data_IF_491267745725
#
_entry.id   IF_491267745725
#
_cell.length_a   1.000
_cell.length_b   1.000
_cell.length_c   1.000
_cell.angle_alpha   90.00
_cell.angle_beta   90.00
_cell.angle_gamma   90.00
#
_symmetry.space_group_name_H-M   'P 1'
#
loop_
_entity.id
_entity.type
_entity.pdbx_description
1 polymer ?
#
# COMPACT_ATOMS: atom_id res chain seq x y z
N UNK A 1 37.61 -59.30 -66.14
CA UNK A 1 36.11 -59.39 -65.66
C UNK A 1 35.65 -58.32 -64.89
N UNK A 2 35.13 -57.40 -65.15
CA UNK A 2 33.85 -56.72 -66.00
C UNK A 2 32.87 -58.32 -64.71
N UNK A 3 32.06 -57.12 -63.76
CA UNK A 3 30.84 -56.61 -64.25
C UNK A 3 29.85 -55.59 -63.12
N UNK A 4 29.54 -54.57 -63.64
CA UNK A 4 28.53 -53.63 -62.79
C UNK A 4 27.89 -53.57 -61.51
N UNK A 5 27.87 -52.37 -60.80
CA UNK A 5 27.07 -51.34 -61.61
C UNK A 5 25.51 -51.43 -60.95
N UNK A 6 25.23 -50.23 -60.18
CA UNK A 6 23.59 -49.20 -59.77
C UNK A 6 23.92 -48.83 -58.56
N UNK A 7 23.66 -47.58 -58.44
CA UNK A 7 22.80 -46.85 -58.12
C UNK A 7 22.20 -47.07 -56.41
N UNK A 8 21.91 -46.05 -56.02
CA UNK A 8 21.15 -44.83 -56.01
C UNK A 8 22.03 -43.64 -54.80
N UNK A 9 21.70 -42.46 -55.49
CA UNK A 9 21.77 -41.11 -54.98
C UNK A 9 21.22 -40.57 -53.94
N UNK A 10 21.27 -41.11 -52.40
CA UNK A 10 20.48 -40.75 -51.67
C UNK A 10 20.05 -39.53 -51.04
N UNK A 11 19.49 -38.79 -51.90
CA UNK A 11 18.96 -37.51 -51.15
C UNK A 11 18.62 -37.63 -50.17
N UNK A 12 19.44 -37.25 -49.13
CA UNK A 12 19.17 -36.52 -48.09
C UNK A 12 18.63 -35.17 -48.10
N UNK A 13 17.56 -34.75 -48.30
CA UNK A 13 16.79 -33.78 -48.04
C UNK A 13 16.77 -33.32 -46.36
N UNK A 14 18.19 -32.63 -45.81
CA UNK A 14 18.15 -31.90 -44.28
C UNK A 14 17.35 -31.28 -44.54
N UNK A 15 15.79 -31.04 -44.38
CA UNK A 15 14.63 -30.46 -43.63
C UNK A 15 15.05 -29.90 -42.13
N UNK A 16 15.54 -28.62 -42.75
CA UNK A 16 15.41 -27.86 -41.78
C UNK A 16 13.79 -27.36 -41.45
N UNK A 17 13.68 -27.92 -40.04
CA UNK A 17 12.18 -27.43 -39.70
C UNK A 17 12.96 -26.48 -38.38
N UNK A 18 12.90 -25.28 -39.21
CA UNK A 18 12.76 -24.14 -38.53
C UNK A 18 11.58 -24.12 -37.53
N UNK A 19 11.22 -24.71 -36.56
CA UNK A 19 10.81 -24.53 -35.63
C UNK A 19 10.34 -23.16 -35.06
N UNK A 20 9.39 -22.09 -35.46
CA UNK A 20 9.75 -20.79 -35.03
C UNK A 20 8.70 -20.94 -33.99
N UNK A 21 9.50 -21.20 -32.86
CA UNK A 21 8.68 -21.25 -31.46
C UNK A 21 8.83 -19.22 -31.20
N UNK A 22 7.01 -19.27 -30.85
CA UNK A 22 6.58 -17.88 -30.82
C UNK A 22 7.30 -17.13 -29.32
N UNK A 23 8.18 -16.42 -29.29
CA UNK A 23 8.59 -16.02 -28.37
C UNK A 23 7.49 -15.25 -27.27
N UNK A 24 6.82 -16.27 -26.86
CA UNK A 24 5.75 -15.28 -25.39
C UNK A 24 6.66 -14.71 -25.04
N UNK A 25 6.82 -13.12 -24.90
CA UNK A 25 7.34 -12.44 -23.92
C UNK A 25 6.56 -12.54 -22.63
N UNK A 26 7.69 -13.47 -21.68
CA UNK A 26 7.17 -13.49 -20.22
C UNK A 26 7.10 -11.75 -19.75
N UNK A 27 6.09 -11.09 -19.50
CA UNK A 27 6.38 -10.09 -18.52
C UNK A 27 6.62 -10.51 -17.35
N UNK A 28 7.82 -10.03 -16.87
CA UNK A 28 8.23 -10.56 -15.47
C UNK A 28 6.97 -9.63 -14.72
N UNK A 29 6.34 -10.00 -13.78
CA UNK A 29 5.41 -9.73 -13.00
C UNK A 29 6.51 -9.52 -11.59
N UNK A 30 7.18 -7.97 -11.34
CA UNK A 30 8.35 -8.05 -10.26
C UNK A 30 7.29 -7.59 -9.26
N UNK A 31 7.15 -8.79 -8.16
CA UNK A 31 6.51 -8.61 -7.21
C UNK A 31 7.19 -7.20 -6.30
N UNK A 32 5.84 -6.29 -6.24
CA UNK A 32 6.37 -5.25 -5.58
C UNK A 32 6.16 -5.42 -3.79
N UNK A 33 7.19 -5.25 -3.10
CA UNK A 33 7.15 -5.96 -2.04
C UNK A 33 6.13 -4.22 -1.14
N UNK A 34 5.50 -4.32 -0.54
CA UNK A 34 4.33 -2.84 -0.27
C UNK A 34 5.60 -2.28 0.77
N UNK A 35 5.22 -0.90 0.58
CA UNK A 35 6.53 0.08 0.97
C UNK A 35 5.69 0.31 2.65
N UNK A 36 6.66 0.61 3.61
CA UNK A 36 5.78 0.05 5.10
C UNK A 36 6.05 2.36 4.81
N UNK A 37 4.38 2.27 5.43
CA UNK A 37 4.41 4.16 5.77
C UNK A 37 3.73 4.08 6.93
N UNK A 38 3.51 5.11 7.33
CA UNK A 38 3.09 6.14 8.47
C UNK A 38 2.04 7.12 7.61
N UNK A 39 1.14 7.41 7.91
CA UNK A 39 0.25 8.53 7.90
C UNK A 39 0.41 9.65 8.74
N UNK A 40 0.79 10.91 8.73
CA UNK A 40 0.07 11.97 9.59
C UNK A 40 -0.66 12.64 8.74
N UNK A 41 -1.48 12.80 9.97
CA UNK A 41 -2.76 13.86 8.80
C UNK A 41 -3.94 14.79 9.95
N UNK A 42 -4.06 15.58 9.35
CA UNK A 42 -5.04 16.77 9.94
C UNK A 42 -6.20 16.47 9.56
N UNK A 43 -6.77 15.37 9.02
CA UNK A 43 -8.27 15.13 8.68
C UNK A 43 -9.91 15.58 9.54
N UNK A 44 -10.11 16.22 8.95
CA UNK A 44 -11.43 16.92 9.55
C UNK A 44 -11.78 18.25 9.27
N UNK A 45 -11.13 18.93 8.70
CA UNK A 45 -11.45 20.20 8.44
C UNK A 45 -11.96 20.36 6.53
N UNK A 46 -11.30 19.50 5.57
CA UNK A 46 -11.66 19.66 4.36
C UNK A 46 -11.75 18.16 3.73
N UNK A 47 -11.89 17.97 2.64
CA UNK A 47 -11.95 16.62 2.28
C UNK A 47 -10.47 15.61 1.67
N UNK A 48 -9.87 16.31 1.37
CA UNK A 48 -8.40 15.62 0.83
C UNK A 48 -7.91 14.60 2.01
N UNK A 49 -7.73 15.08 2.56
CA UNK A 49 -7.20 14.41 3.88
C UNK A 49 -8.01 12.51 3.71
N UNK A 50 -9.09 12.88 3.80
CA UNK A 50 -10.14 11.40 3.61
C UNK A 50 -9.65 10.82 2.49
N UNK A 51 -9.74 11.38 1.02
CA UNK A 51 -9.23 10.73 0.00
C UNK A 51 -8.05 10.32 -0.18
N UNK A 52 -7.27 10.69 0.56
CA UNK A 52 -5.38 10.17 0.82
C UNK A 52 -5.32 9.08 1.57
N UNK A 53 -6.07 8.97 2.32
CA UNK A 53 -6.51 8.05 3.01
C UNK A 53 -7.20 6.76 2.75
N UNK A 54 -8.31 6.95 1.99
CA UNK A 54 -8.73 6.27 1.46
C UNK A 54 -7.97 5.49 -0.53
N UNK A 55 -7.15 6.38 -0.65
CA UNK A 55 -6.56 5.58 -1.64
C UNK A 55 -5.33 4.79 -0.62
N UNK A 56 -4.59 5.77 0.14
CA UNK A 56 -3.53 4.93 0.68
C UNK A 56 -3.71 3.19 1.62
N UNK A 57 -5.34 3.05 2.03
CA UNK A 57 -5.40 1.96 2.88
C UNK A 57 -5.77 1.07 1.96
N UNK A 58 -6.68 1.39 0.89
CA UNK A 58 -7.09 0.51 -0.49
C UNK A 58 -5.51 -0.07 -1.55
N UNK A 59 -4.60 0.80 -1.39
CA UNK A 59 -3.43 0.29 -2.47
C UNK A 59 -2.78 -0.82 -1.95
N UNK A 60 -2.34 -1.50 -3.33
CA UNK A 60 -1.63 -3.03 -2.68
C UNK A 60 -0.60 -2.10 -2.33
N UNK A 61 0.21 -1.63 -2.83
CA UNK A 61 1.74 -0.90 -2.65
C UNK A 61 1.69 -0.57 -1.78
N UNK A 62 1.27 0.09 -0.60
CA UNK A 62 1.22 0.06 0.60
C UNK A 62 0.95 -0.35 1.96
N UNK A 63 1.92 -0.45 2.68
CA UNK A 63 1.84 -1.61 4.01
C UNK A 63 1.58 -0.31 4.97
N UNK A 64 0.71 0.18 5.27
CA UNK A 64 -0.10 1.34 6.46
C UNK A 64 0.35 0.38 7.58
N UNK A 65 1.62 1.20 8.63
CA UNK A 65 1.87 0.65 9.72
C UNK A 65 0.98 1.17 10.78
N UNK A 66 0.50 2.58 10.38
CA UNK A 66 -0.65 3.13 11.41
C UNK A 66 -0.45 4.76 10.98
N UNK A 67 -1.54 5.34 11.41
CA UNK A 67 -2.25 6.58 11.21
C UNK A 67 -2.14 7.08 12.65
N UNK A 68 -1.74 8.62 12.42
CA UNK A 68 -1.33 9.44 13.41
C UNK A 68 -2.21 10.90 12.91
N UNK A 69 -2.69 11.31 13.99
CA UNK A 69 -3.24 12.60 14.17
C UNK A 69 -2.04 14.08 14.13
N UNK A 70 -2.35 15.25 13.87
CA UNK A 70 -1.80 16.23 13.69
C UNK A 70 -2.80 17.59 14.16
N UNK A 71 -2.49 18.46 14.57
CA UNK A 71 -2.72 19.97 14.45
C UNK A 71 -4.30 20.04 15.10
N UNK A 72 -4.53 21.21 15.84
CA UNK A 72 -5.66 21.26 16.69
C UNK A 72 -6.21 20.46 17.83
N UNK A 73 -7.65 19.67 17.42
CA UNK A 73 -8.32 18.77 18.17
C UNK A 73 -7.57 17.34 17.70
N UNK A 74 -6.65 16.69 18.04
CA UNK A 74 -6.19 15.46 17.23
C UNK A 74 -6.72 14.66 17.96
N UNK A 75 -7.11 13.99 18.98
CA UNK A 75 -8.41 13.63 19.62
C UNK A 75 -9.52 13.28 18.96
N UNK A 76 -9.91 14.44 18.41
CA UNK A 76 -11.03 14.48 17.89
C UNK A 76 -10.59 13.68 16.46
N UNK A 77 -10.16 14.45 15.65
CA UNK A 77 -9.20 13.72 14.21
C UNK A 77 -9.08 12.04 14.15
N UNK A 78 -8.51 11.85 15.70
CA UNK A 78 -8.17 10.22 15.69
C UNK A 78 -9.48 9.75 15.94
N UNK A 79 -10.44 10.05 16.45
CA UNK A 79 -11.98 9.80 16.03
C UNK A 79 -12.85 9.59 15.04
N UNK A 80 -12.32 10.53 13.92
CA UNK A 80 -12.68 11.06 12.79
C UNK A 80 -12.33 9.41 11.94
N UNK A 81 -10.50 9.21 12.22
CA UNK A 81 -9.89 8.33 11.35
C UNK A 81 -10.64 6.98 12.08
N UNK A 82 -10.72 6.15 13.36
CA UNK A 82 -11.66 5.22 13.94
C UNK A 82 -12.29 4.96 12.78
N UNK A 83 -13.67 6.01 12.90
CA UNK A 83 -14.36 6.07 12.27
C UNK A 83 -14.35 5.11 10.80
N UNK A 84 -13.75 6.41 9.82
CA UNK A 84 -13.38 6.22 8.73
C UNK A 84 -12.91 4.66 8.43
N UNK A 85 -12.02 4.33 8.74
CA UNK A 85 -11.26 2.82 9.14
C UNK A 85 -12.24 1.69 9.42
N UNK A 86 -12.86 2.16 10.60
CA UNK A 86 -13.76 0.76 10.35
C UNK A 86 -15.35 0.69 9.56
N UNK A 87 -15.66 1.84 8.99
CA UNK A 87 -16.56 1.80 7.92
C UNK A 87 -16.05 1.26 6.74
N UNK A 88 -14.54 1.37 6.78
CA UNK A 88 -13.97 0.83 5.61
C UNK A 88 -13.13 -0.73 5.55
N UNK A 89 -13.81 -1.04 6.67
CA UNK A 89 -12.78 -2.36 7.44
C UNK A 89 -11.91 -2.84 7.65
N UNK A 90 -10.96 -1.79 7.62
CA UNK A 90 -10.05 -1.60 8.02
C UNK A 90 -9.43 -1.20 9.79
N UNK A 91 -10.21 -1.65 10.58
CA UNK A 91 -10.13 -1.15 11.56
C UNK A 91 -8.83 -1.50 12.56
N UNK A 92 -8.12 -2.85 12.03
CA UNK A 92 -6.75 -3.10 12.42
C UNK A 92 -5.73 -1.95 12.88
N UNK A 93 -5.64 -1.43 11.77
CA UNK A 93 -4.84 -0.35 11.79
C UNK A 93 -4.80 0.64 12.63
N UNK A 94 -3.54 0.87 13.72
CA UNK A 94 -3.62 1.72 14.46
C UNK A 94 -3.68 2.70 14.31
N UNK A 95 -4.43 3.68 14.96
CA UNK A 95 -4.44 5.21 15.27
C UNK A 95 -4.27 5.71 16.32
N UNK A 96 -3.25 6.88 16.41
CA UNK A 96 -2.55 7.50 17.40
C UNK A 96 -2.92 8.67 17.31
N UNK A 97 -2.91 9.55 18.63
CA UNK A 97 -3.24 10.91 18.78
C UNK A 97 -1.95 11.64 18.96
N UNK A 98 -1.18 12.76 17.93
CA UNK A 98 -0.43 14.03 18.39
C UNK A 98 -0.93 14.52 19.27
N UNK A 99 0.07 15.74 19.99
CA UNK A 99 -0.52 16.72 20.75
C UNK A 99 -1.62 18.00 20.35
N UNK A 100 -2.07 18.04 21.42
CA UNK A 100 -3.84 19.13 21.22
C UNK A 100 -2.87 20.46 20.73
N UNK A 101 -3.26 21.43 19.86
CA UNK A 101 -2.74 22.43 19.56
C UNK A 101 -3.79 23.63 19.52
N UNK A 102 -5.03 23.39 20.81
CA UNK A 102 -6.01 24.42 20.91
C UNK A 102 -6.92 23.64 19.70
N UNK A 103 -8.25 24.67 20.07
CA UNK A 103 -9.91 24.29 19.82
C UNK A 103 -9.53 24.81 17.94
N UNK A 104 -9.42 24.29 17.12
CA UNK A 104 -9.53 24.89 15.46
C UNK A 104 -11.27 24.67 14.74
N UNK A 105 -11.46 25.32 14.20
CA UNK A 105 -12.70 25.26 13.54
C UNK A 105 -12.40 23.69 12.41
N UNK A 106 -13.46 23.19 12.44
CA UNK A 106 -13.47 21.21 12.19
C UNK A 106 -14.68 21.08 11.87
N UNK A 107 -15.08 21.32 9.89
CA UNK A 107 -16.27 21.23 9.51
C UNK A 107 -16.77 19.39 10.00
N UNK A 108 -15.76 18.76 9.70
CA UNK A 108 -16.10 17.36 9.77
C UNK A 108 -16.07 16.81 11.23
N UNK A 109 -16.20 17.88 12.16
CA UNK A 109 -16.44 17.09 13.49
C UNK A 109 -17.67 15.91 13.77
N UNK A 110 -18.67 16.36 13.20
CA UNK A 110 -19.90 15.33 13.78
C UNK A 110 -19.91 14.31 13.27
N UNK A 111 -18.73 13.85 12.19
CA UNK A 111 -18.29 13.14 11.98
C UNK A 111 -17.96 12.00 12.72
N UNK A 112 -17.01 12.19 13.94
CA UNK A 112 -16.41 11.81 14.88
C UNK A 112 -17.41 11.22 16.30
N UNK A 113 -18.00 12.34 16.47
CA UNK A 113 -19.00 12.16 17.34
C UNK A 113 -20.06 11.25 17.39
N UNK A 114 -20.70 10.51 15.89
CA UNK A 114 -21.65 9.19 15.84
C UNK A 114 -21.02 8.01 15.48
N UNK A 115 -19.84 7.75 15.54
CA UNK A 115 -18.65 7.17 15.49
C UNK A 115 -18.88 5.20 16.13
N UNK A 116 -19.38 4.73 15.77
CA UNK A 116 -19.49 3.19 16.93
C UNK A 116 -17.96 2.63 16.58
N UNK A 117 -17.26 2.88 15.91
CA UNK A 117 -15.98 2.65 16.11
C UNK A 117 -14.85 3.34 16.75
N UNK A 118 -15.28 4.52 17.27
CA UNK A 118 -14.52 5.50 18.09
C UNK A 118 -13.78 4.66 19.34
N UNK A 119 -12.46 4.77 19.38
CA UNK A 119 -11.87 4.66 20.47
C UNK A 119 -12.01 6.07 21.59
N UNK A 120 -12.36 5.42 23.08
CA UNK A 120 -12.41 6.08 23.99
C UNK A 120 -11.19 7.05 24.33
N UNK A 121 -9.60 6.28 23.94
CA UNK A 121 -8.41 6.98 24.12
C UNK A 121 -7.74 6.61 23.11
N UNK A 122 -6.46 7.29 22.43
CA UNK A 122 -5.81 7.02 21.65
C UNK A 122 -4.25 7.02 22.02
N UNK A 123 -3.15 6.04 21.83
CA UNK A 123 -1.87 5.84 22.47
C UNK A 123 -1.09 7.76 21.67
N UNK A 124 0.01 7.87 21.96
CA UNK A 124 1.09 9.04 21.83
C UNK A 124 1.63 8.61 20.08
N UNK A 125 1.85 9.50 19.21
CA UNK A 125 1.92 9.46 18.29
C UNK A 125 3.17 9.78 17.83
N UNK A 126 4.29 10.72 18.58
CA UNK A 126 5.59 10.46 18.76
C UNK A 126 6.07 9.62 19.13
N UNK A 127 5.44 8.67 20.53
CA UNK A 127 6.35 7.40 20.51
C UNK A 127 6.26 6.40 19.97
N UNK A 128 4.95 6.03 19.39
CA UNK A 128 4.65 5.40 18.45
C UNK A 128 5.75 5.78 17.15
N UNK A 129 5.67 6.53 16.60
CA UNK A 129 6.78 6.79 15.06
C UNK A 129 8.16 6.41 15.84
N UNK A 130 8.33 6.74 17.32
CA UNK A 130 9.57 6.31 17.40
C UNK A 130 10.23 5.12 17.62
N UNK A 131 9.23 4.22 18.19
CA UNK A 131 9.36 2.65 18.12
C UNK A 131 8.89 2.08 16.92
N UNK A 132 8.16 2.59 16.03
CA UNK A 132 8.23 2.44 14.54
C UNK A 132 9.71 2.19 13.49
N UNK A 133 10.20 3.31 13.88
CA UNK A 133 11.16 3.74 13.09
C UNK A 133 12.48 2.94 13.88
N UNK A 134 12.46 2.92 15.01
CA UNK A 134 13.67 1.68 16.07
C UNK A 134 13.25 0.13 15.33
N UNK A 135 11.72 -0.07 15.25
CA UNK A 135 12.02 -1.65 14.93
C UNK A 135 11.93 -1.58 13.36
N UNK A 136 12.01 -0.62 12.30
CA UNK A 136 12.12 -1.00 10.82
C UNK A 136 13.13 0.18 10.48
N UNK A 137 14.49 0.44 10.58
CA UNK A 137 15.19 1.25 10.60
C UNK A 137 15.76 1.13 9.03
N UNK A 138 15.50 2.29 8.44
CA UNK A 138 15.47 2.92 7.42
C UNK A 138 14.11 2.30 5.98
N UNK A 139 13.24 1.68 6.48
CA UNK A 139 12.31 1.25 5.98
C UNK A 139 11.00 1.43 6.13
N UNK A 140 11.08 2.37 6.73
CA UNK A 140 9.12 3.81 6.65
C UNK A 140 9.91 4.71 6.33
N UNK A 141 8.58 5.07 5.48
CA UNK A 141 8.35 6.38 5.07
C UNK A 141 7.39 6.99 5.37
N UNK A 142 7.14 8.27 6.27
CA UNK A 142 6.47 9.23 6.83
C UNK A 142 5.69 10.34 5.66
N UNK A 143 4.66 10.34 5.64
CA UNK A 143 3.70 11.11 5.19
C UNK A 143 2.61 11.90 5.62
N UNK A 144 3.37 13.04 5.54
CA UNK A 144 2.34 14.45 6.60
C UNK A 144 2.69 15.42 5.66
#
# INVERSE_FOLDING_TARGET
MIEDGRCTISRFILGLAICAWPALGQTQVVAHVPEKVIIDTDIGDDVDDAFALALAVKSPELQVLGITTTFGETDVRARIVDRFLGEVGRGEIPVLAGKAAGKTPMSQRRYADGGHFAKPSHGDAAEFILDQIRKYPNEITLIA
#
